data_IF_542031765157
#
_entry.id   IF_542031765157
#
_cell.length_a   1.000
_cell.length_b   1.000
_cell.length_c   1.000
_cell.angle_alpha   90.00
_cell.angle_beta   90.00
_cell.angle_gamma   90.00
#
_symmetry.space_group_name_H-M   'P 1'
#
loop_
_entity.id
_entity.type
_entity.pdbx_description
1 polymer ?
#
# COMPACT_ATOMS: atom_id res chain seq x y z
N UNK A 1 -2.24 -59.19 40.24
CA UNK A 1 -3.65 -58.58 39.51
C UNK A 1 -3.72 -57.36 39.12
N UNK A 2 -3.05 -56.85 38.00
CA UNK A 2 -3.06 -57.00 36.28
C UNK A 2 -4.64 -55.50 36.20
N UNK A 3 -4.49 -54.24 36.53
CA UNK A 3 -4.43 -53.67 34.73
C UNK A 3 -6.06 -53.87 34.50
N UNK A 4 -6.99 -52.09 33.67
CA UNK A 4 -7.27 -52.24 33.22
C UNK A 4 -8.37 -51.20 33.59
N UNK A 5 -8.52 -50.02 33.84
CA UNK A 5 -9.49 -48.95 33.82
C UNK A 5 -8.50 -47.72 32.74
N UNK A 6 -8.25 -47.48 31.80
CA UNK A 6 -7.73 -46.65 30.95
C UNK A 6 -7.70 -46.61 29.99
N UNK A 7 -9.03 -46.50 29.01
CA UNK A 7 -9.55 -46.22 27.69
C UNK A 7 -10.97 -45.73 27.14
N UNK A 8 -11.24 -44.47 27.45
CA UNK A 8 -12.15 -43.84 26.80
C UNK A 8 -11.94 -42.51 27.12
N UNK A 9 -10.95 -41.99 26.02
CA UNK A 9 -10.88 -41.01 26.13
C UNK A 9 -10.11 -40.47 24.24
N UNK A 10 -10.28 -41.51 23.72
CA UNK A 10 -9.46 -41.36 22.04
C UNK A 10 -10.26 -41.37 21.05
N UNK A 11 -11.69 -40.82 21.14
CA UNK A 11 -12.07 -41.27 19.96
C UNK A 11 -13.31 -39.73 19.70
N UNK A 12 -12.27 -38.19 20.28
CA UNK A 12 -13.04 -37.16 19.74
C UNK A 12 -12.30 -36.16 18.43
N UNK A 13 -10.42 -36.89 18.04
CA UNK A 13 -10.36 -36.74 17.29
C UNK A 13 -10.66 -36.95 15.61
N UNK A 14 -11.24 -38.33 15.62
CA UNK A 14 -12.13 -38.93 14.48
C UNK A 14 -12.99 -38.18 13.77
N UNK A 15 -13.72 -37.64 14.70
CA UNK A 15 -15.09 -37.16 13.94
C UNK A 15 -14.76 -35.45 13.10
N UNK A 16 -13.74 -35.12 13.49
CA UNK A 16 -13.38 -33.98 12.99
C UNK A 16 -13.26 -34.14 11.20
N UNK A 17 -12.36 -34.96 11.49
CA UNK A 17 -11.50 -35.37 9.82
C UNK A 17 -12.55 -35.92 9.16
N UNK A 18 -13.19 -36.96 9.94
CA UNK A 18 -14.34 -37.70 8.59
C UNK A 18 -15.51 -36.69 8.24
N UNK A 19 -15.67 -35.24 8.97
CA UNK A 19 -16.51 -34.73 8.38
C UNK A 19 -16.09 -33.55 7.36
N UNK A 20 -14.99 -33.11 7.37
CA UNK A 20 -13.73 -32.86 6.03
C UNK A 20 -14.47 -33.30 4.94
N UNK A 21 -14.27 -34.80 4.86
CA UNK A 21 -14.08 -36.03 3.37
C UNK A 21 -15.46 -36.15 3.54
N UNK A 22 -16.65 -35.98 4.48
CA UNK A 22 -17.96 -36.46 3.54
C UNK A 22 -18.44 -35.10 3.32
N UNK A 23 -17.83 -33.83 3.21
CA UNK A 23 -18.66 -32.27 2.63
C UNK A 23 -18.33 -32.14 1.32
N UNK A 24 -16.92 -32.76 0.74
CA UNK A 24 -16.06 -32.87 -0.15
C UNK A 24 -16.83 -32.93 -1.46
N UNK A 25 -18.45 -34.04 -1.58
CA UNK A 25 -18.82 -34.60 -2.31
C UNK A 25 -20.21 -33.82 -2.64
N UNK A 26 -19.98 -32.06 -2.08
CA UNK A 26 -21.71 -31.69 -2.43
C UNK A 26 -21.23 -30.67 -3.63
N UNK A 27 -22.21 -30.54 -4.77
CA UNK A 27 -22.64 -29.24 -5.62
C UNK A 27 -22.28 -27.92 -5.27
N UNK A 28 -21.83 -27.22 -5.76
CA UNK A 28 -22.53 -25.70 -5.65
C UNK A 28 -23.33 -25.31 -5.54
N UNK A 29 -24.46 -25.88 -6.45
CA UNK A 29 -26.04 -25.73 -6.96
C UNK A 29 -26.48 -26.71 -5.46
N UNK A 30 -26.13 -27.52 -4.42
CA UNK A 30 -26.34 -28.06 -3.48
C UNK A 30 -25.76 -27.06 -2.44
N UNK A 31 -25.39 -26.40 -1.90
CA UNK A 31 -24.70 -25.70 -1.14
C UNK A 31 -25.18 -24.35 -0.83
N UNK A 32 -25.69 -24.11 -2.78
CA UNK A 32 -26.46 -22.47 -2.26
C UNK A 32 -27.58 -22.68 -2.31
N UNK A 33 -28.17 -24.29 -2.42
CA UNK A 33 -29.92 -23.92 -2.24
C UNK A 33 -29.97 -24.66 -0.72
N UNK A 34 -29.02 -24.95 0.30
CA UNK A 34 -28.96 -25.61 1.81
C UNK A 34 -28.71 -23.95 2.61
N UNK A 35 -27.98 -23.36 1.10
CA UNK A 35 -27.85 -21.72 2.30
C UNK A 35 -29.06 -20.81 2.03
N UNK A 36 -29.78 -20.97 1.21
CA UNK A 36 -31.05 -20.56 0.63
C UNK A 36 -32.58 -20.92 1.91
N UNK A 37 -32.17 -22.42 1.99
CA UNK A 37 -33.53 -22.91 3.00
C UNK A 37 -32.53 -23.11 4.53
N UNK A 38 -31.35 -22.23 4.71
CA UNK A 38 -31.28 -22.18 5.95
C UNK A 38 -30.86 -23.62 6.77
N UNK A 39 -30.78 -24.57 6.08
CA UNK A 39 -29.98 -25.81 6.24
C UNK A 39 -28.03 -26.00 5.94
N UNK A 40 -27.55 -24.97 5.74
CA UNK A 40 -26.12 -24.89 5.25
C UNK A 40 -25.49 -24.74 6.78
N UNK A 41 -24.43 -25.40 7.06
CA UNK A 41 -23.62 -25.39 8.71
C UNK A 41 -22.74 -24.04 8.46
N UNK A 42 -22.38 -23.45 9.65
CA UNK A 42 -21.89 -22.21 9.49
C UNK A 42 -20.38 -22.80 9.17
N UNK A 43 -20.06 -23.67 9.58
CA UNK A 43 -18.46 -24.16 9.12
C UNK A 43 -18.37 -24.18 7.47
N UNK A 44 -19.42 -24.11 6.77
CA UNK A 44 -19.46 -24.36 4.74
C UNK A 44 -19.94 -22.54 4.51
N UNK A 45 -20.04 -21.62 5.31
CA UNK A 45 -20.57 -20.26 5.05
C UNK A 45 -18.95 -19.82 4.32
N UNK A 46 -18.01 -19.72 4.71
CA UNK A 46 -16.79 -19.07 4.35
C UNK A 46 -16.10 -19.98 2.92
N UNK A 47 -16.18 -21.46 2.93
CA UNK A 47 -15.84 -22.09 1.55
C UNK A 47 -17.31 -21.43 0.11
N UNK A 48 -18.27 -21.70 0.48
CA UNK A 48 -19.54 -21.28 -0.01
C UNK A 48 -19.27 -19.86 -0.85
N UNK A 49 -19.09 -18.54 0.42
CA UNK A 49 -18.82 -17.51 -0.13
C UNK A 49 -17.46 -17.50 -1.09
N UNK A 50 -16.75 -18.19 -0.79
CA UNK A 50 -15.37 -17.80 -1.90
C UNK A 50 -15.83 -18.53 -3.25
N UNK A 51 -16.65 -19.75 -3.31
CA UNK A 51 -17.16 -20.49 -4.63
C UNK A 51 -17.72 -19.62 -5.19
N UNK A 52 -19.07 -19.03 -4.28
CA UNK A 52 -19.78 -17.88 -5.15
C UNK A 52 -19.16 -16.75 -5.83
N UNK A 53 -18.21 -16.34 -5.32
CA UNK A 53 -17.30 -15.60 -5.81
C UNK A 53 -16.29 -16.56 -7.11
N UNK A 54 -15.80 -17.20 -7.34
CA UNK A 54 -15.50 -17.93 -8.14
C UNK A 54 -16.53 -17.77 -9.33
N UNK A 55 -17.46 -18.43 -9.28
CA UNK A 55 -19.01 -18.30 -9.86
C UNK A 55 -19.33 -17.09 -10.58
N UNK A 56 -18.45 -15.83 -9.86
CA UNK A 56 -18.83 -14.58 -10.33
C UNK A 56 -20.51 -14.05 -9.86
N UNK A 57 -21.27 -14.89 -8.46
CA UNK A 57 -22.31 -14.14 -8.17
C UNK A 57 -21.73 -13.12 -6.90
N UNK A 58 -21.23 -12.28 -6.76
CA UNK A 58 -20.85 -11.46 -6.25
C UNK A 58 -22.05 -10.68 -4.77
N UNK A 59 -23.34 -10.48 -5.24
CA UNK A 59 -24.24 -10.16 -4.57
C UNK A 59 -24.37 -11.03 -3.32
N UNK A 60 -24.55 -12.66 -3.85
CA UNK A 60 -24.98 -13.73 -3.23
C UNK A 60 -23.40 -14.01 -2.30
N UNK A 61 -22.23 -13.92 -2.46
CA UNK A 61 -21.11 -14.03 -1.80
C UNK A 61 -20.51 -13.26 -0.93
N UNK A 62 -21.06 -11.65 -1.29
CA UNK A 62 -21.11 -10.57 0.02
C UNK A 62 -21.84 -11.15 1.14
N UNK A 63 -23.44 -11.43 0.70
CA UNK A 63 -24.13 -12.17 1.48
C UNK A 63 -23.72 -13.23 2.25
N UNK A 64 -23.79 -14.01 1.92
CA UNK A 64 -22.78 -15.52 2.81
C UNK A 64 -21.62 -15.01 3.19
N UNK A 65 -20.78 -14.08 2.89
CA UNK A 65 -19.61 -13.87 3.41
C UNK A 65 -19.70 -13.02 4.70
N UNK A 66 -21.12 -12.22 4.59
CA UNK A 66 -21.33 -11.31 5.90
C UNK A 66 -22.05 -11.83 7.02
N UNK A 67 -22.30 -12.80 6.82
CA UNK A 67 -23.20 -14.18 7.74
C UNK A 67 -22.13 -14.70 7.97
N UNK A 68 -21.18 -15.61 7.53
CA UNK A 68 -20.08 -16.37 7.98
C UNK A 68 -18.94 -15.18 9.24
N UNK A 69 -18.84 -13.86 9.02
CA UNK A 69 -18.51 -12.84 9.61
C UNK A 69 -19.19 -12.97 10.98
N UNK A 70 -20.44 -12.62 11.09
CA UNK A 70 -21.59 -12.31 12.21
C UNK A 70 -21.35 -13.58 12.71
N UNK A 71 -21.52 -14.63 12.68
CA UNK A 71 -22.06 -15.96 13.11
C UNK A 71 -20.28 -16.59 13.65
N UNK A 72 -19.39 -16.19 13.30
CA UNK A 72 -17.87 -17.28 13.50
C UNK A 72 -16.58 -16.36 13.32
N UNK A 73 -16.61 -14.69 13.86
CA UNK A 73 -15.57 -14.28 13.74
C UNK A 73 -16.03 -13.12 14.80
N UNK A 74 -17.26 -13.45 15.51
CA UNK A 74 -17.10 -12.23 16.75
C UNK A 74 -16.40 -12.72 17.84
N UNK A 75 -16.05 -14.31 18.27
CA UNK A 75 -15.39 -15.19 18.99
C UNK A 75 -13.54 -14.96 19.84
N UNK A 76 -13.43 -14.99 20.33
CA UNK A 76 -11.69 -14.84 21.32
C UNK A 76 -11.28 -15.92 21.02
N UNK A 77 -9.58 -15.82 20.96
CA UNK A 77 -8.64 -17.04 20.32
C UNK A 77 -8.49 -16.83 18.63
N UNK A 78 -8.29 -15.89 18.24
CA UNK A 78 -8.18 -15.26 16.51
C UNK A 78 -6.71 -16.02 16.10
N UNK A 79 -6.01 -15.98 17.13
CA UNK A 79 -4.39 -16.96 16.58
C UNK A 79 -4.46 -18.26 15.50
N UNK A 80 -5.59 -18.84 16.80
CA UNK A 80 -5.88 -20.73 15.90
C UNK A 80 -6.83 -20.70 14.57
N UNK A 81 -7.17 -19.29 14.56
CA UNK A 81 -8.18 -19.23 13.11
C UNK A 81 -7.40 -18.61 12.14
N UNK A 82 -5.65 -17.81 12.22
CA UNK A 82 -5.76 -17.28 11.40
C UNK A 82 -5.08 -18.40 10.31
N UNK A 83 -5.55 -18.46 9.21
CA UNK A 83 -5.42 -19.95 8.08
C UNK A 83 -5.13 -19.18 6.54
N UNK A 84 -4.72 -20.10 5.89
CA UNK A 84 -4.82 -19.77 4.17
C UNK A 84 -6.39 -19.14 3.44
N UNK A 85 -6.83 -19.46 3.99
CA UNK A 85 -8.16 -19.88 3.72
C UNK A 85 -9.28 -18.45 4.60
N UNK A 86 -8.56 -18.10 5.52
CA UNK A 86 -8.97 -16.75 6.35
C UNK A 86 -8.81 -15.47 5.79
N UNK A 87 -7.71 -15.99 4.87
CA UNK A 87 -6.62 -14.74 4.57
C UNK A 87 -7.03 -14.62 3.06
N UNK A 88 -7.95 -15.33 2.26
CA UNK A 88 -7.93 -15.16 1.29
C UNK A 88 -9.96 -14.77 1.55
N UNK A 89 -10.09 -15.42 2.39
CA UNK A 89 -11.90 -14.32 2.46
C UNK A 89 -11.80 -13.40 3.06
N UNK A 90 -10.59 -12.64 4.07
CA UNK A 90 -10.51 -10.93 4.50
C UNK A 90 -9.91 -10.32 2.69
N UNK A 91 -9.03 -11.16 1.84
CA UNK A 91 -8.59 -10.24 0.44
C UNK A 91 -9.79 -9.99 -0.13
N UNK A 92 -10.75 -11.53 0.25
CA UNK A 92 -11.81 -11.61 -1.12
C UNK A 92 -13.08 -9.98 -0.64
N UNK A 93 -13.28 -10.14 0.51
CA UNK A 93 -14.23 -9.45 1.16
C UNK A 93 -13.82 -8.70 1.96
N UNK A 94 -12.98 -7.48 1.47
CA UNK A 94 -12.63 -6.58 2.39
C UNK A 94 -13.42 -5.56 2.62
N UNK A 95 -14.50 -5.13 2.05
CA UNK A 95 -15.36 -4.10 1.96
C UNK A 95 -16.37 -4.45 3.30
N UNK A 96 -16.58 -5.67 3.71
CA UNK A 96 -17.45 -6.22 4.69
C UNK A 96 -16.71 -5.76 6.15
N UNK A 97 -15.65 -5.60 6.07
CA UNK A 97 -14.39 -5.27 7.01
C UNK A 97 -14.22 -4.18 8.04
N UNK A 98 -14.20 -3.77 8.50
CA UNK A 98 -14.16 -2.30 9.90
C UNK A 98 -13.43 -2.57 10.69
N UNK A 99 -12.61 -1.18 11.29
CA UNK A 99 -11.65 -1.62 12.13
C UNK A 99 -12.49 -1.53 13.78
N UNK A 100 -13.60 -1.69 13.70
CA UNK A 100 -14.53 -2.30 14.82
C UNK A 100 -14.42 -3.92 15.02
N UNK A 101 -14.05 -4.56 13.93
CA UNK A 101 -14.22 -5.63 13.79
C UNK A 101 -12.84 -6.16 14.92
N UNK A 102 -13.27 -7.23 15.78
CA UNK A 102 -12.57 -7.55 16.90
C UNK A 102 -11.21 -8.55 15.86
N UNK A 103 -11.37 -9.29 15.06
CA UNK A 103 -9.99 -9.70 14.39
C UNK A 103 -9.29 -9.01 13.67
N UNK A 104 -9.71 -7.87 13.08
CA UNK A 104 -9.42 -6.66 12.55
C UNK A 104 -8.18 -6.55 12.86
N UNK A 105 -8.87 -5.86 14.14
CA UNK A 105 -7.88 -5.42 15.44
C UNK A 105 -7.31 -6.14 15.66
N UNK A 106 -7.05 -7.24 16.38
CA UNK A 106 -6.13 -8.20 16.41
C UNK A 106 -4.80 -8.34 15.51
N UNK A 107 -5.10 -8.45 14.48
CA UNK A 107 -4.23 -8.61 12.87
C UNK A 107 -3.34 -7.23 13.01
N UNK A 108 -3.77 -6.15 13.35
CA UNK A 108 -3.50 -5.38 13.38
C UNK A 108 -2.55 -4.63 14.13
N UNK A 109 -2.96 -5.26 15.53
CA UNK A 109 -1.93 -5.42 16.92
C UNK A 109 -1.15 -6.43 16.91
N UNK A 110 -0.86 -7.72 16.25
CA UNK A 110 -0.25 -8.48 16.25
C UNK A 110 0.46 -8.64 15.18
N UNK A 111 1.38 -7.82 14.36
CA UNK A 111 1.74 -7.89 13.19
C UNK A 111 2.64 -9.26 12.92
N UNK A 112 3.67 -9.62 14.00
CA UNK A 112 4.28 -10.44 13.84
C UNK A 112 3.47 -11.96 13.58
N UNK A 113 2.60 -12.21 14.26
CA UNK A 113 2.19 -13.52 14.75
C UNK A 113 0.99 -13.88 13.29
N UNK A 114 0.32 -12.22 13.44
CA UNK A 114 -0.55 -12.62 11.82
C UNK A 114 0.04 -12.70 10.26
N UNK A 115 1.24 -11.98 10.10
CA UNK A 115 2.30 -12.06 8.87
C UNK A 115 2.76 -13.81 8.76
N UNK A 116 3.32 -14.10 9.95
CA UNK A 116 3.32 -15.73 10.06
C UNK A 116 2.27 -16.54 9.57
N UNK A 117 1.51 -16.41 10.19
CA UNK A 117 0.08 -17.37 10.37
C UNK A 117 -0.48 -17.10 9.13
N UNK A 118 -0.32 -16.16 8.44
CA UNK A 118 -0.62 -16.05 6.66
C UNK A 118 1.18 -16.25 5.38
N UNK A 119 1.56 -16.14 6.31
CA UNK A 119 2.61 -16.30 5.20
C UNK A 119 2.99 -15.14 4.37
N UNK A 120 2.35 -14.27 4.96
CA UNK A 120 2.84 -12.55 4.37
C UNK A 120 3.55 -11.84 5.18
N UNK A 121 4.91 -11.39 5.30
CA UNK A 121 5.66 -10.53 5.97
C UNK A 121 4.85 -8.98 6.35
N UNK A 122 4.05 -8.76 5.10
CA UNK A 122 3.13 -7.28 4.98
C UNK A 122 1.75 -7.39 5.69
N UNK A 123 0.91 -8.30 5.63
CA UNK A 123 -0.70 -8.92 5.64
C UNK A 123 -0.98 -8.07 6.74
N UNK A 124 -0.31 -7.61 7.49
CA UNK A 124 -0.74 -6.64 9.06
C UNK A 124 -1.05 -5.32 8.57
N UNK A 125 0.00 -4.84 7.67
CA UNK A 125 0.24 -3.54 7.22
C UNK A 125 -0.97 -3.58 6.54
N UNK A 126 -1.07 -4.01 5.52
CA UNK A 126 -1.79 -3.82 4.20
C UNK A 126 -3.22 -4.09 5.05
N UNK A 127 -3.81 -4.26 5.70
CA UNK A 127 -4.66 -4.59 6.27
C UNK A 127 -5.01 -3.29 7.05
N UNK A 128 -3.93 -2.80 7.86
CA UNK A 128 -3.87 -1.61 8.56
C UNK A 128 -4.33 -0.45 7.72
N UNK A 129 -3.17 -0.21 6.98
CA UNK A 129 -3.61 0.63 5.52
C UNK A 129 -4.88 0.65 4.84
N UNK A 130 -5.36 -0.65 4.68
CA UNK A 130 -6.62 -0.13 3.61
C UNK A 130 -7.96 -0.02 4.94
N UNK A 131 -8.21 -0.61 5.97
CA UNK A 131 -8.89 -0.37 7.02
C UNK A 131 -9.26 0.90 7.53
N UNK A 132 -8.13 1.42 8.33
CA UNK A 132 -7.39 3.07 8.68
C UNK A 132 -7.79 3.46 7.67
N UNK A 133 -7.15 3.71 6.39
CA UNK A 133 -7.89 4.65 5.75
C UNK A 133 -9.27 4.91 5.60
N UNK A 134 -9.57 3.86 4.93
CA UNK A 134 -11.34 3.52 4.56
C UNK A 134 -12.14 4.39 5.98
N UNK A 135 -11.77 3.85 7.15
CA UNK A 135 -12.63 4.01 8.47
C UNK A 135 -12.63 5.50 8.81
N UNK A 136 -11.18 5.92 8.70
CA UNK A 136 -10.74 6.66 9.70
C UNK A 136 -10.05 7.96 8.91
N UNK A 137 -9.30 7.75 7.94
CA UNK A 137 -8.92 8.58 7.29
C UNK A 137 -9.71 9.16 6.27
N UNK A 138 -10.40 8.61 5.17
CA UNK A 138 -11.08 9.28 4.58
C UNK A 138 -12.23 9.92 5.05
N UNK A 139 -12.81 9.27 6.32
CA UNK A 139 -14.20 9.99 6.68
C UNK A 139 -13.46 11.54 7.23
N UNK A 140 -12.21 11.85 7.54
CA UNK A 140 -11.51 13.21 7.61
C UNK A 140 -11.38 14.01 6.59
N UNK A 141 -10.59 12.82 6.39
CA UNK A 141 -10.18 14.28 4.63
C UNK A 141 -11.46 14.54 3.31
N UNK A 142 -12.00 13.14 3.05
CA UNK A 142 -12.88 13.46 1.81
C UNK A 142 -14.91 12.98 2.57
N UNK A 143 -14.88 14.06 3.51
CA UNK A 143 -16.09 13.83 3.35
C UNK A 143 -17.20 13.82 2.60
N UNK A 144 -18.21 12.66 2.28
CA UNK A 144 -19.33 12.63 1.46
C UNK A 144 -18.21 12.40 0.04
N UNK A 145 -17.17 11.94 0.36
CA UNK A 145 -16.50 11.46 -1.36
C UNK A 145 -15.65 12.54 -1.61
N UNK A 146 -15.82 13.73 -1.50
CA UNK A 146 -14.84 14.69 -1.94
C UNK A 146 -13.85 15.12 -0.79
N UNK A 147 -13.22 16.18 -1.36
CA UNK A 147 -11.73 16.29 0.00
C UNK A 147 -12.42 17.94 0.30
N UNK A 148 -12.59 18.04 1.73
CA UNK A 148 -13.18 18.81 2.61
C UNK A 148 -12.36 20.18 2.48
N UNK A 149 -12.76 21.18 2.11
CA UNK A 149 -12.48 22.30 1.69
C UNK A 149 -11.13 22.92 3.03
N UNK A 150 -11.77 22.57 4.20
CA UNK A 150 -10.91 23.80 4.77
C UNK A 150 -9.71 21.95 5.37
N UNK A 151 -8.58 22.44 6.01
CA UNK A 151 -7.40 21.76 6.38
C UNK A 151 -8.16 20.67 7.55
N UNK A 152 -7.32 19.61 7.22
CA UNK A 152 -7.80 18.58 8.77
C UNK A 152 -6.98 18.72 9.70
N UNK A 153 -7.75 18.29 11.00
CA UNK A 153 -7.28 18.32 12.00
C UNK A 153 -5.95 17.17 12.37
N UNK A 154 -4.97 17.91 11.99
CA UNK A 154 -3.78 16.48 11.81
C UNK A 154 -3.59 15.49 13.21
N UNK A 155 -3.26 16.52 13.98
CA UNK A 155 -2.58 16.15 15.30
C UNK A 155 -4.79 15.44 16.18
N UNK A 156 -5.59 15.70 15.65
CA UNK A 156 -6.43 14.70 16.02
C UNK A 156 -6.73 13.31 15.03
N UNK A 157 -6.10 13.53 14.22
CA UNK A 157 -6.41 12.42 12.80
C UNK A 157 -5.42 11.34 13.43
N UNK A 158 -4.34 11.72 13.42
CA UNK A 158 -3.00 10.92 14.08
C UNK A 158 -3.51 10.45 15.36
N UNK A 159 -3.91 10.90 16.20
CA UNK A 159 -4.35 10.54 17.46
C UNK A 159 -5.74 9.24 17.32
N UNK A 160 -6.58 9.62 16.38
CA UNK A 160 -7.10 8.51 16.54
C UNK A 160 -6.52 6.92 15.31
N UNK A 161 -5.71 7.33 14.43
CA UNK A 161 -5.38 6.25 14.10
C UNK A 161 -4.30 5.31 14.90
N UNK A 162 -3.56 6.19 15.71
CA UNK A 162 -2.62 5.43 17.10
C UNK A 162 -3.24 4.67 17.97
N UNK A 163 -4.77 5.01 18.24
CA UNK A 163 -5.52 3.52 18.63
C UNK A 163 -5.30 2.46 17.82
N UNK A 164 -5.12 2.12 17.25
CA UNK A 164 -5.57 0.86 16.32
C UNK A 164 -4.01 0.38 15.84
N UNK A 165 -3.24 1.18 15.52
CA UNK A 165 -1.81 0.81 14.84
C UNK A 165 -0.55 1.13 15.52
N UNK A 166 0.62 1.03 15.71
CA UNK A 166 1.86 1.11 16.20
C UNK A 166 2.09 2.73 15.52
N UNK A 167 3.12 2.85 16.28
CA UNK A 167 3.69 4.32 16.17
C UNK A 167 3.99 4.33 14.81
N UNK A 168 5.07 3.85 14.15
CA UNK A 168 5.49 3.66 12.93
C UNK A 168 4.25 3.33 11.96
N UNK A 169 3.70 2.75 11.88
CA UNK A 169 2.45 2.46 10.93
C UNK A 169 1.41 3.81 11.19
N UNK A 170 1.14 4.10 11.75
CA UNK A 170 0.03 5.40 12.33
C UNK A 170 0.77 6.82 11.64
N UNK A 171 1.87 6.95 11.81
CA UNK A 171 2.74 7.66 11.48
C UNK A 171 3.11 7.89 9.69
N UNK A 172 3.48 6.66 9.35
CA UNK A 172 3.11 6.63 7.74
C UNK A 172 1.71 6.64 7.18
N UNK A 173 0.84 5.94 7.58
CA UNK A 173 -0.58 6.32 7.01
C UNK A 173 -0.98 8.15 7.10
N UNK A 174 -0.77 8.91 8.28
CA UNK A 174 -1.05 10.36 8.42
C UNK A 174 -0.05 10.86 7.66
N UNK A 175 1.46 10.25 7.11
CA UNK A 175 2.13 10.99 5.68
C UNK A 175 1.37 10.40 4.26
N UNK A 176 0.93 9.81 4.56
CA UNK A 176 0.18 9.27 3.09
C UNK A 176 -1.49 10.12 2.93
N UNK A 177 -1.71 10.48 3.89
CA UNK A 177 -2.78 11.31 3.58
C UNK A 177 -2.67 12.89 3.72
N UNK A 178 -1.82 13.63 4.67
CA UNK A 178 -1.06 14.72 4.10
C UNK A 178 -0.98 14.97 3.06
N UNK A 179 -0.22 14.02 2.06
CA UNK A 179 0.04 13.79 0.83
C UNK A 179 -1.00 13.96 -0.28
N UNK A 180 -2.07 13.35 -0.07
CA UNK A 180 -3.32 13.36 -0.79
C UNK A 180 -3.93 14.64 -0.61
N UNK A 181 -3.90 15.12 0.62
CA UNK A 181 -4.71 16.87 0.91
C UNK A 181 -4.27 17.52 0.38
N UNK A 182 -2.95 17.41 1.01
CA UNK A 182 -1.45 18.84 -0.18
C UNK A 182 -1.80 18.59 -1.45
N UNK A 183 -1.34 17.19 -1.80
CA UNK A 183 -1.52 17.62 -3.22
C UNK A 183 -3.10 18.29 -4.44
N UNK A 184 -3.82 17.62 -3.54
CA UNK A 184 -5.54 18.02 -4.06
C UNK A 184 -5.61 19.42 -4.13
N UNK A 185 -4.55 20.31 -2.26
CA UNK A 185 -5.20 21.60 -2.48
C UNK A 185 -3.99 22.00 -3.50
N UNK A 186 -2.77 21.11 -4.12
CA UNK A 186 -1.86 21.75 -4.96
C UNK A 186 -0.95 23.08 -3.90
N UNK A 187 -0.43 22.53 -2.89
CA UNK A 187 -0.15 23.14 -1.38
C UNK A 187 1.61 22.23 -1.60
N UNK A 188 2.14 22.73 -2.53
CA UNK A 188 3.55 22.27 -3.28
C UNK A 188 4.64 22.29 -2.05
N UNK A 189 4.24 23.59 -0.99
CA UNK A 189 5.44 23.31 -0.41
C UNK A 189 5.65 22.16 0.76
N UNK A 190 4.21 22.03 1.37
CA UNK A 190 3.46 20.70 2.05
C UNK A 190 3.83 19.39 1.79
N UNK A 191 3.81 19.46 0.08
CA UNK A 191 3.69 18.10 -0.76
C UNK A 191 5.07 17.77 -0.81
N UNK A 192 6.47 18.66 -0.76
CA UNK A 192 7.61 18.17 -1.10
C UNK A 192 8.27 17.98 0.63
N UNK A 193 7.43 18.60 1.33
CA UNK A 193 8.29 18.17 2.79
C UNK A 193 7.46 17.01 3.15
N UNK A 194 6.50 16.56 2.73
CA UNK A 194 5.93 15.22 3.30
C UNK A 194 6.32 14.57 2.63
N UNK A 195 6.91 14.12 1.05
CA UNK A 195 7.59 13.37 0.49
C UNK A 195 9.03 13.41 1.16
N UNK A 196 9.92 14.05 1.59
CA UNK A 196 11.36 14.40 1.90
C UNK A 196 10.99 13.53 3.56
N UNK A 197 9.97 14.04 4.52
CA UNK A 197 9.69 13.08 5.92
C UNK A 197 9.35 11.44 5.50
N UNK A 198 8.49 11.18 4.12
CA UNK A 198 8.47 9.70 3.79
C UNK A 198 9.57 9.06 3.55
N UNK A 199 10.77 9.70 2.75
CA UNK A 199 11.68 8.97 2.46
C UNK A 199 12.57 8.96 3.35
N UNK A 200 13.09 9.86 4.40
CA UNK A 200 13.52 9.97 5.80
C UNK A 200 13.19 8.32 6.71
N UNK A 201 11.82 8.33 6.60
CA UNK A 201 11.60 7.76 7.46
C UNK A 201 11.31 6.17 7.03
N UNK A 202 10.87 5.61 5.87
CA UNK A 202 11.15 4.76 4.79
C UNK A 202 12.35 4.13 4.37
N UNK A 203 13.67 5.43 3.70
CA UNK A 203 14.33 4.87 3.42
C UNK A 203 14.76 5.02 1.44
N UNK A 204 15.48 5.48 0.82
CA UNK A 204 15.29 5.48 -0.40
C UNK A 204 15.19 4.04 -1.36
N UNK A 205 14.08 3.38 -1.66
CA UNK A 205 14.17 2.79 -2.29
C UNK A 205 14.59 2.88 -4.42
N UNK A 206 16.34 2.15 -4.11
CA UNK A 206 16.53 2.27 -5.20
C UNK A 206 16.73 0.98 -6.55
N UNK A 207 15.49 -0.13 -6.11
CA UNK A 207 15.65 -0.98 -6.90
C UNK A 207 14.12 -1.18 -7.68
N UNK A 208 14.30 -2.22 -8.64
CA UNK A 208 12.72 -2.32 -9.68
C UNK A 208 12.48 -1.08 -9.91
N UNK A 209 11.12 -0.78 -9.55
CA UNK A 209 10.43 0.09 -9.61
C UNK A 209 10.60 0.95 -9.06
N UNK A 210 11.14 1.20 -7.61
CA UNK A 210 11.48 2.50 -6.76
C UNK A 210 12.27 3.61 -7.43
N UNK A 211 13.05 3.12 -8.02
CA UNK A 211 14.43 3.79 -8.86
C UNK A 211 13.62 4.97 -9.53
N UNK A 212 12.81 4.14 -11.00
CA UNK A 212 11.82 5.39 -11.64
C UNK A 212 10.83 6.39 -10.77
N UNK A 213 10.35 5.87 -9.34
CA UNK A 213 9.76 6.38 -8.79
C UNK A 213 10.03 7.63 -8.10
N UNK A 214 11.65 7.44 -7.34
CA UNK A 214 11.92 8.27 -6.69
C UNK A 214 12.92 9.58 -8.10
N UNK A 215 13.23 9.34 -9.03
CA UNK A 215 13.75 10.02 -10.40
C UNK A 215 12.12 10.72 -10.58
N UNK A 216 10.98 10.36 -10.62
CA UNK A 216 9.97 11.04 -11.17
C UNK A 216 9.08 11.75 -9.46
N UNK A 217 9.57 11.61 -8.69
CA UNK A 217 9.56 12.25 -7.30
C UNK A 217 10.25 13.27 -7.08
N UNK A 218 11.12 13.20 -7.34
CA UNK A 218 12.33 14.51 -7.58
C UNK A 218 12.34 15.29 -8.74
N UNK A 219 11.39 15.02 -9.83
CA UNK A 219 11.48 15.45 -11.16
C UNK A 219 10.27 16.54 -11.10
N UNK A 220 8.81 15.91 -10.84
CA UNK A 220 7.62 16.07 -10.68
C UNK A 220 7.47 17.12 -9.55
N UNK A 221 7.62 16.62 -8.23
CA UNK A 221 7.80 17.52 -6.81
C UNK A 221 8.67 18.23 -6.58
N UNK A 222 9.76 17.80 -6.21
CA UNK A 222 11.20 18.82 -5.79
C UNK A 222 11.59 19.65 -6.93
N UNK A 223 12.27 19.48 -7.76
CA UNK A 223 12.61 20.23 -8.87
C UNK A 223 11.58 21.30 -9.86
N UNK A 224 10.24 20.92 -9.83
CA UNK A 224 9.40 21.47 -10.20
C UNK A 224 8.68 22.37 -9.53
N UNK A 225 8.76 22.03 -8.34
CA UNK A 225 7.58 23.41 -7.15
C UNK A 225 8.82 23.79 -6.03
N UNK A 226 9.66 23.25 -5.41
CA UNK A 226 10.39 23.46 -4.75
C UNK A 226 11.56 24.45 -4.83
N UNK A 227 11.21 26.12 -4.10
CA UNK A 227 12.49 26.75 -3.79
C UNK A 227 13.19 26.79 -2.46
N UNK A 228 13.13 25.94 -1.77
CA UNK A 228 13.75 25.46 -0.61
C UNK A 228 15.34 24.76 -1.26
N UNK A 229 16.46 25.67 -0.90
CA UNK A 229 17.66 25.16 -1.25
C UNK A 229 18.00 23.56 -0.41
N UNK A 230 17.55 23.32 0.70
CA UNK A 230 17.65 22.00 1.30
C UNK A 230 17.12 21.05 0.85
N UNK A 231 15.18 21.14 0.13
CA UNK A 231 15.15 20.38 -0.55
C UNK A 231 15.81 20.07 -1.65
N UNK A 232 15.88 21.17 -2.61
CA UNK A 232 16.41 21.09 -3.59
C UNK A 232 17.77 19.88 -3.27
N UNK A 233 19.04 20.63 -2.79
CA UNK A 233 19.99 19.77 -2.29
C UNK A 233 19.83 17.81 -1.69
N UNK A 234 18.98 17.94 -1.06
CA UNK A 234 18.37 16.64 -0.99
C UNK A 234 17.99 15.44 -2.65
N UNK A 235 17.33 16.51 -3.03
CA UNK A 235 16.75 15.87 -4.25
C UNK A 235 18.15 15.44 -4.82
N UNK A 236 19.20 16.58 -5.17
CA UNK A 236 20.06 16.31 -5.77
C UNK A 236 21.12 15.14 -4.75
N UNK A 237 21.10 14.79 -3.91
CA UNK A 237 21.79 13.66 -3.28
C UNK A 237 20.97 12.34 -3.73
N UNK A 238 19.76 12.36 -3.79
CA UNK A 238 18.90 11.39 -3.80
C UNK A 238 19.64 10.78 -5.39
N UNK A 239 19.45 11.74 -6.35
CA UNK A 239 19.91 11.45 -7.86
C UNK A 239 21.34 11.27 -8.05
N UNK A 240 22.32 11.75 -7.21
CA UNK A 240 23.77 11.19 -7.54
C UNK A 240 23.39 9.80 -6.84
N UNK A 241 23.05 9.03 -5.98
CA UNK A 241 22.95 8.02 -5.45
C UNK A 241 22.63 7.06 -6.81
N UNK A 242 21.07 7.49 -7.29
CA UNK A 242 20.42 6.81 -8.86
C UNK A 242 21.88 6.69 -9.59
N UNK A 243 22.00 7.27 -10.18
CA UNK A 243 22.81 7.41 -11.50
C UNK A 243 24.71 6.81 -10.88
N UNK A 244 25.24 6.77 -9.66
CA UNK A 244 26.15 6.01 -9.31
C UNK A 244 26.00 4.36 -9.53
N UNK A 245 24.71 4.06 -9.82
CA UNK A 245 24.00 2.53 -10.05
C UNK A 245 23.70 2.49 -11.21
N UNK A 246 23.29 3.69 -12.02
CA UNK A 246 22.73 3.90 -13.26
C UNK A 246 23.45 4.95 -14.90
N UNK A 247 25.02 4.84 -14.55
CA UNK A 247 25.21 5.94 -15.30
C UNK A 247 24.98 6.51 -16.52
N UNK A 248 24.50 5.47 -17.45
CA UNK A 248 24.14 5.68 -18.34
C UNK A 248 22.77 5.86 -18.56
N UNK A 249 21.50 6.37 -17.81
CA UNK A 249 20.52 6.65 -17.46
C UNK A 249 20.06 8.22 -18.14
N UNK A 250 19.72 7.83 -19.37
CA UNK A 250 20.22 9.49 -19.44
C UNK A 250 18.87 10.56 -19.36
N UNK A 251 17.83 9.83 -18.83
CA UNK A 251 16.26 10.62 -18.07
C UNK A 251 16.60 10.94 -16.68
N UNK A 252 17.64 10.46 -16.14
CA UNK A 252 18.10 10.86 -14.89
C UNK A 252 18.98 11.83 -14.82
N UNK A 253 19.99 11.71 -15.53
CA UNK A 253 21.28 12.42 -15.70
C UNK A 253 20.39 13.90 -16.21
N UNK A 254 19.32 14.12 -17.13
CA UNK A 254 18.87 15.39 -17.42
C UNK A 254 18.08 16.02 -16.25
N UNK A 255 17.43 14.89 -14.96
CA UNK A 255 16.85 15.14 -14.34
C UNK A 255 17.47 16.18 -12.72
N UNK A 256 19.36 15.41 -13.17
CA UNK A 256 20.38 15.62 -12.30
C UNK A 256 20.75 17.30 -12.72
N UNK A 257 21.12 17.42 -13.84
CA UNK A 257 21.60 18.55 -14.73
C UNK A 257 20.20 19.42 -14.17
N UNK A 258 19.29 19.35 -14.65
CA UNK A 258 18.10 20.57 -14.38
C UNK A 258 18.15 20.96 -12.66
N UNK A 259 18.01 20.20 -11.72
CA UNK A 259 18.50 20.20 -10.37
C UNK A 259 19.46 21.36 -10.10
N UNK A 260 20.47 20.94 -10.81
CA UNK A 260 22.34 21.30 -10.25
C UNK A 260 21.77 22.92 -10.93
N UNK A 261 21.49 22.82 -11.98
CA UNK A 261 20.58 24.39 -12.69
C UNK A 261 20.33 25.36 -11.74
N UNK A 262 19.32 24.35 -11.10
CA UNK A 262 18.42 25.74 -10.47
C UNK A 262 19.39 25.55 -9.17
N UNK A 263 20.13 25.13 -8.39
CA UNK A 263 21.14 25.34 -7.30
C UNK A 263 22.17 26.19 -8.18
N UNK A 264 22.39 26.85 -9.20
CA UNK A 264 23.27 27.68 -8.98
C UNK A 264 24.29 27.36 -10.08
N UNK A 265 24.66 25.70 -9.74
CA UNK A 265 25.18 25.24 -10.75
C UNK A 265 25.67 24.90 -12.00
N UNK A 266 25.72 26.31 -12.76
CA UNK A 266 25.48 26.09 -14.26
C UNK A 266 26.21 25.34 -14.66
N UNK A 267 27.83 25.25 -14.52
CA UNK A 267 28.74 24.36 -14.96
C UNK A 267 28.62 23.19 -15.34
N UNK A 268 28.20 22.37 -14.41
CA UNK A 268 28.51 21.31 -13.82
C UNK A 268 26.97 20.74 -14.53
N UNK A 269 25.55 21.68 -14.74
CA UNK A 269 24.70 20.80 -15.27
C UNK A 269 24.99 21.21 -16.86
N UNK A 270 25.16 21.85 -17.11
CA UNK A 270 25.97 21.53 -19.05
C UNK A 270 26.20 20.77 -19.14
N UNK A 271 27.51 20.22 -18.37
CA UNK A 271 27.78 19.32 -18.62
C UNK A 271 27.55 17.77 -18.84
N UNK A 272 26.34 17.82 -17.52
CA UNK A 272 25.43 16.65 -17.27
C UNK A 272 24.46 16.42 -18.61
N UNK A 273 23.70 17.52 -18.50
CA UNK A 273 22.61 17.49 -20.03
C UNK A 273 23.00 17.35 -21.49
N UNK A 274 24.94 17.80 -21.27
CA UNK A 274 25.35 17.27 -22.45
C UNK A 274 25.40 15.86 -22.80
N UNK A 275 25.59 15.65 -21.80
CA UNK A 275 25.89 14.01 -21.44
C UNK A 275 24.56 12.78 -21.73
N UNK A 276 23.88 13.97 -20.98
CA UNK A 276 22.19 13.27 -21.56
C UNK A 276 21.67 12.88 -23.15
N UNK A 277 22.15 14.38 -23.70
CA UNK A 277 22.04 14.31 -24.80
C UNK A 277 23.09 13.06 -25.98
N UNK A 278 24.28 12.92 -25.21
CA UNK A 278 25.33 12.25 -26.53
C UNK A 278 24.51 10.28 -25.89
N UNK A 279 24.14 9.97 -24.80
CA UNK A 279 23.56 8.99 -24.27
C UNK A 279 22.36 8.39 -25.21
N UNK A 280 21.46 9.73 -25.45
CA UNK A 280 19.91 9.41 -26.10
C UNK A 280 20.12 9.23 -27.62
N UNK A 281 21.24 9.86 -27.97
CA UNK A 281 21.74 9.90 -29.60
C UNK A 281 22.34 8.94 -29.53
N UNK A 282 23.13 7.86 -28.43
CA UNK A 282 23.65 6.85 -28.67
C UNK A 282 22.32 5.51 -28.92
N UNK A 283 21.14 5.74 -28.04
CA UNK A 283 20.43 5.00 -28.64
C UNK A 283 19.38 5.06 -29.68
N UNK A 284 19.41 6.60 -29.97
CA UNK A 284 18.57 6.88 -31.96
C UNK A 284 17.17 7.33 -31.11
N UNK A 285 17.68 7.80 -30.12
CA UNK A 285 16.34 8.72 -29.27
C UNK A 285 15.86 10.14 -30.14
N UNK A 286 15.69 10.70 -30.69
CA UNK A 286 16.11 11.82 -31.48
C UNK A 286 14.89 12.56 -30.52
N UNK A 287 13.48 12.43 -30.04
CA UNK A 287 12.88 13.26 -29.22
C UNK A 287 13.40 13.76 -27.76
N UNK A 288 13.84 12.72 -27.34
CA UNK A 288 15.25 12.94 -25.90
C UNK A 288 16.03 14.15 -26.82
N UNK A 289 16.86 13.87 -27.63
CA UNK A 289 17.72 14.65 -27.95
C UNK A 289 17.53 16.00 -28.32
N UNK A 290 16.00 15.99 -28.84
CA UNK A 290 15.53 17.67 -28.94
C UNK A 290 15.10 18.19 -27.65
N UNK A 291 14.42 17.12 -26.50
CA UNK A 291 14.08 17.97 -25.22
C UNK A 291 15.17 18.57 -24.70
N UNK A 292 16.18 17.57 -24.80
CA UNK A 292 18.02 17.61 -23.74
C UNK A 292 18.42 18.93 -24.40
N UNK A 293 18.28 18.92 -25.52
CA UNK A 293 19.11 20.15 -26.69
C UNK A 293 18.31 21.30 -26.26
N UNK A 294 17.11 21.32 -25.87
CA UNK A 294 16.44 22.78 -25.55
C UNK A 294 16.44 23.32 -24.27
N UNK A 295 16.06 22.35 -23.32
CA UNK A 295 17.10 22.38 -21.80
C UNK A 295 18.77 22.84 -21.67
N UNK A 296 19.53 22.41 -22.55
CA UNK A 296 20.82 23.11 -22.41
C UNK A 296 20.82 24.32 -23.32
N UNK A 297 20.18 24.63 -24.00
CA UNK A 297 19.76 26.19 -25.01
C UNK A 297 19.38 27.34 -23.84
N UNK A 298 18.02 26.45 -22.68
CA UNK A 298 18.01 27.58 -21.95
C UNK A 298 18.61 27.49 -20.58
N UNK A 299 19.70 26.80 -20.48
CA UNK A 299 21.01 27.02 -19.38
C UNK A 299 21.87 27.90 -19.81
N UNK A 300 22.33 27.50 -20.93
CA UNK A 300 23.23 28.51 -21.77
C UNK A 300 22.86 29.52 -21.61
N UNK A 301 21.74 30.31 -21.93
CA UNK A 301 21.02 31.73 -22.08
C UNK A 301 20.66 31.67 -20.62
N UNK A 302 21.01 31.75 -19.26
CA UNK A 302 20.60 31.93 -18.18
C UNK A 302 18.67 32.24 -18.22
N UNK A 303 18.29 31.08 -18.85
CA UNK A 303 16.82 30.86 -18.93
C UNK A 303 16.62 29.81 -17.62
N UNK A 304 15.33 29.63 -16.88
CA UNK A 304 14.70 28.79 -15.81
C UNK A 304 14.33 27.12 -16.77
N UNK A 305 14.76 26.10 -16.63
CA UNK A 305 14.30 24.92 -17.14
C UNK A 305 12.94 24.90 -16.89
N UNK A 306 12.07 24.81 -15.53
CA UNK A 306 11.21 25.04 -15.07
C UNK A 306 10.62 26.10 -15.66
N UNK A 307 8.75 26.06 -15.21
CA UNK A 307 7.50 26.63 -15.00
C UNK A 307 8.16 27.89 -13.58
N UNK A 308 8.22 29.19 -14.03
CA UNK A 308 7.65 30.58 -12.96
C UNK A 308 6.38 30.30 -12.65
#
# INVERSE_FOLDING_TARGET
MKQIVMLICWLVPCIAFAQESIYEKRTYAQLLTDYKTGKLPKQQLLSLSLKSLENRQDSIARKIAQEYKSRNLEAKGFENKLTPELKKFITSFPAIFSVNDALIRYIIQNPEISNRKFDDPGFSKKIAKHILTKDIIDPALKPEGKFAEQMPDWLKLERQVNNYADPQTSKALVIDAKLSWYNEKMDWDNVVKYNLEKIEMVGLDTAGIGKSMLNNMVYEIIFQHSKDTAALNKGLAYMQILLKKNPDADTWIDTYANLLYKVGKKNEAMEQEQKAINIAKSKNDEARVKEYAEALKKMVNDRPTWNQ
#
